data_IF_783173856656
#
_entry.id   IF_783173856656
#
_cell.length_a   1.000
_cell.length_b   1.000
_cell.length_c   1.000
_cell.angle_alpha   90.00
_cell.angle_beta   90.00
_cell.angle_gamma   90.00
#
_symmetry.space_group_name_H-M   'P 1'
#
loop_
_entity.id
_entity.type
_entity.pdbx_description
1 polymer ?
#
# COMPACT_ATOMS: atom_id res chain seq x y z
N UNK A 1 32.37 -59.79 -104.40
CA UNK A 1 33.16 -59.99 -103.97
C UNK A 1 33.69 -59.08 -102.86
N UNK A 2 34.12 -59.61 -101.93
CA UNK A 2 35.20 -59.16 -100.45
C UNK A 2 33.74 -58.78 -99.53
N UNK A 3 34.13 -59.38 -98.14
CA UNK A 3 33.29 -59.70 -96.68
C UNK A 3 33.77 -58.43 -96.24
N UNK A 4 32.88 -58.36 -95.46
CA UNK A 4 34.11 -58.75 -93.80
C UNK A 4 32.68 -57.47 -92.37
N UNK A 5 32.55 -58.14 -91.56
CA UNK A 5 32.19 -58.20 -90.45
C UNK A 5 30.86 -57.13 -89.42
N UNK A 6 30.25 -57.98 -88.60
CA UNK A 6 29.47 -56.73 -87.82
C UNK A 6 30.39 -57.05 -86.07
N UNK A 7 30.62 -55.97 -85.61
CA UNK A 7 30.54 -55.57 -84.06
C UNK A 7 29.66 -54.90 -83.79
N UNK A 8 28.85 -54.30 -82.91
CA UNK A 8 28.58 -55.13 -81.85
C UNK A 8 28.63 -53.76 -80.43
N UNK A 9 27.55 -53.08 -79.83
CA UNK A 9 27.63 -52.24 -79.01
C UNK A 9 26.79 -52.65 -78.04
N UNK A 10 26.99 -52.77 -77.13
CA UNK A 10 25.97 -53.35 -76.04
C UNK A 10 26.32 -51.94 -75.10
N UNK A 11 25.40 -51.39 -74.94
CA UNK A 11 24.70 -50.58 -73.63
C UNK A 11 24.46 -51.04 -72.53
N UNK A 12 25.14 -51.21 -71.55
CA UNK A 12 24.71 -51.87 -69.64
C UNK A 12 23.89 -50.85 -69.25
N UNK A 13 22.87 -50.47 -69.26
CA UNK A 13 22.07 -49.86 -68.23
C UNK A 13 22.75 -50.35 -66.78
N UNK A 14 23.79 -49.16 -66.11
CA UNK A 14 23.82 -48.95 -64.61
C UNK A 14 22.33 -48.68 -64.40
N UNK A 15 21.69 -49.54 -63.59
CA UNK A 15 20.43 -49.39 -62.55
C UNK A 15 20.99 -48.91 -61.29
N UNK A 16 21.28 -47.86 -60.90
CA UNK A 16 21.74 -47.35 -59.94
C UNK A 16 20.34 -46.87 -58.84
N UNK A 17 20.98 -48.01 -57.61
CA UNK A 17 20.00 -48.13 -56.32
C UNK A 17 19.95 -46.69 -55.67
N UNK A 18 19.49 -46.18 -56.34
CA UNK A 18 19.47 -44.89 -55.42
C UNK A 18 18.00 -44.97 -54.58
N UNK A 19 17.71 -46.00 -54.32
CA UNK A 19 15.99 -45.79 -53.73
C UNK A 19 16.11 -47.00 -52.38
N UNK A 20 16.66 -46.30 -51.30
CA UNK A 20 16.67 -46.70 -50.16
C UNK A 20 17.18 -45.49 -48.99
N UNK A 21 17.21 -44.53 -49.23
CA UNK A 21 17.34 -43.27 -47.98
C UNK A 21 16.03 -42.94 -47.72
N UNK A 22 14.86 -43.18 -48.83
CA UNK A 22 14.32 -42.45 -48.40
C UNK A 22 12.78 -42.90 -47.36
N UNK A 23 13.17 -44.21 -47.11
CA UNK A 23 12.14 -45.24 -45.84
C UNK A 23 12.58 -44.51 -44.85
N UNK A 24 13.46 -43.54 -44.21
CA UNK A 24 13.35 -43.21 -42.86
C UNK A 24 13.25 -41.68 -42.93
N UNK A 25 12.06 -40.80 -42.23
CA UNK A 25 12.13 -39.60 -42.16
C UNK A 25 13.31 -39.39 -41.33
N UNK A 26 14.41 -38.43 -40.87
CA UNK A 26 14.40 -37.84 -39.38
C UNK A 26 13.72 -37.70 -38.37
N UNK A 27 14.55 -37.45 -37.15
CA UNK A 27 13.02 -37.30 -36.32
C UNK A 27 12.95 -35.89 -36.32
N UNK A 28 11.56 -35.31 -35.72
CA UNK A 28 11.44 -33.74 -35.80
C UNK A 28 10.79 -33.71 -34.65
N UNK A 29 11.43 -32.59 -33.43
CA UNK A 29 10.82 -32.21 -32.10
C UNK A 29 9.53 -31.60 -32.30
N UNK A 30 8.75 -31.19 -32.00
CA UNK A 30 7.68 -30.82 -31.52
C UNK A 30 7.03 -30.70 -30.56
N UNK A 31 7.42 -29.44 -29.63
CA UNK A 31 6.97 -28.88 -28.11
C UNK A 31 6.16 -27.99 -27.66
N UNK A 32 5.38 -28.21 -27.18
CA UNK A 32 4.11 -26.85 -26.52
C UNK A 32 4.02 -27.09 -25.03
N UNK A 33 4.25 -26.34 -24.63
CA UNK A 33 3.90 -26.26 -22.77
C UNK A 33 2.08 -25.23 -22.73
N UNK A 34 1.85 -25.93 -21.52
CA UNK A 34 0.45 -24.89 -21.00
C UNK A 34 0.76 -24.89 -19.50
N UNK A 35 0.71 -23.57 -18.94
CA UNK A 35 0.52 -23.34 -17.36
C UNK A 35 -0.71 -24.39 -16.73
N UNK A 36 -0.75 -24.79 -15.96
CA UNK A 36 -1.91 -25.43 -15.55
C UNK A 36 -2.16 -25.33 -13.95
N UNK A 37 -0.90 -24.44 -13.26
CA UNK A 37 -1.27 -23.90 -11.77
C UNK A 37 -0.05 -22.90 -11.69
N UNK A 38 0.41 -21.72 -10.45
CA UNK A 38 1.03 -21.15 -10.15
C UNK A 38 2.39 -22.08 -10.07
N UNK A 39 3.23 -21.16 -10.93
CA UNK A 39 4.50 -22.21 -11.22
C UNK A 39 4.51 -23.69 -11.87
N UNK A 40 3.64 -24.48 -12.25
CA UNK A 40 3.48 -25.59 -12.77
C UNK A 40 2.84 -25.74 -13.83
N UNK A 41 3.82 -26.36 -15.32
CA UNK A 41 3.19 -26.07 -16.71
C UNK A 41 3.94 -28.04 -16.90
N UNK A 42 2.48 -28.33 -17.99
CA UNK A 42 2.72 -29.34 -18.86
C UNK A 42 3.19 -29.45 -20.32
N UNK A 43 3.79 -30.04 -20.44
CA UNK A 43 5.14 -30.63 -21.75
C UNK A 43 4.07 -31.20 -22.87
N UNK A 44 3.63 -30.92 -23.63
CA UNK A 44 3.23 -32.03 -24.64
C UNK A 44 4.40 -31.87 -25.98
N UNK A 45 5.02 -33.24 -25.36
CA UNK A 45 5.64 -33.99 -27.01
C UNK A 45 5.46 -34.62 -27.99
N UNK A 46 3.74 -34.45 -28.04
CA UNK A 46 2.91 -35.93 -29.00
C UNK A 46 2.62 -35.52 -29.93
N UNK A 47 4.19 -34.28 -31.25
CA UNK A 47 3.12 -33.82 -32.04
C UNK A 47 4.74 -34.05 -32.71
N UNK A 48 5.49 -34.53 -32.18
CA UNK A 48 7.28 -34.76 -32.49
C UNK A 48 7.05 -35.91 -33.23
N UNK A 49 7.79 -36.48 -34.47
CA UNK A 49 7.96 -37.18 -35.78
C UNK A 49 8.87 -38.11 -36.10
N UNK A 50 9.08 -39.19 -36.42
CA UNK A 50 10.09 -40.02 -37.25
C UNK A 50 10.07 -40.76 -36.02
N UNK A 51 10.74 -41.89 -36.46
CA UNK A 51 11.38 -43.25 -35.62
C UNK A 51 12.14 -42.99 -34.03
N UNK A 52 11.48 -42.26 -33.14
CA UNK A 52 11.96 -41.97 -31.92
C UNK A 52 12.10 -42.74 -30.89
N UNK A 53 13.19 -42.94 -30.67
CA UNK A 53 13.70 -43.65 -29.73
C UNK A 53 14.01 -43.33 -28.20
N UNK A 54 14.57 -42.44 -28.48
CA UNK A 54 14.34 -41.42 -26.54
C UNK A 54 14.32 -40.13 -26.40
N UNK A 55 13.87 -39.97 -25.72
CA UNK A 55 14.18 -37.94 -25.31
C UNK A 55 14.14 -37.34 -24.34
N UNK A 56 14.90 -36.05 -24.58
CA UNK A 56 15.41 -35.29 -23.16
C UNK A 56 15.00 -34.15 -23.44
N UNK A 57 14.25 -33.53 -22.10
CA UNK A 57 13.59 -32.33 -21.74
C UNK A 57 14.38 -31.53 -21.05
N UNK A 58 14.69 -30.45 -21.16
CA UNK A 58 15.54 -29.51 -19.99
C UNK A 58 14.75 -28.70 -20.28
N UNK A 59 14.47 -28.06 -18.68
CA UNK A 59 13.36 -26.84 -18.39
C UNK A 59 13.96 -25.21 -18.49
N UNK A 60 15.06 -25.16 -18.37
CA UNK A 60 15.39 -24.19 -18.22
C UNK A 60 16.14 -23.38 -16.73
N UNK A 61 15.93 -23.66 -15.83
CA UNK A 61 15.68 -23.54 -14.83
C UNK A 61 16.91 -24.27 -13.68
N UNK A 62 18.16 -25.07 -14.60
CA UNK A 62 18.78 -25.83 -13.70
C UNK A 62 18.20 -27.00 -13.13
N UNK A 63 17.18 -27.65 -12.47
CA UNK A 63 16.37 -28.45 -12.55
C UNK A 63 16.90 -29.51 -13.39
N UNK A 64 16.84 -31.09 -12.84
CA UNK A 64 17.02 -32.62 -13.70
C UNK A 64 16.27 -32.84 -14.97
N UNK A 65 16.94 -32.81 -16.02
CA UNK A 65 16.00 -33.21 -17.41
C UNK A 65 14.97 -34.11 -16.97
N UNK A 66 13.89 -34.54 -17.65
CA UNK A 66 13.15 -35.58 -17.76
C UNK A 66 13.78 -36.27 -18.91
N UNK A 67 13.72 -37.53 -18.55
CA UNK A 67 14.28 -38.56 -19.72
C UNK A 67 13.43 -39.44 -19.95
N UNK A 68 13.19 -40.28 -21.27
CA UNK A 68 12.10 -40.79 -21.37
C UNK A 68 12.37 -41.41 -23.00
N UNK A 69 11.28 -42.18 -23.81
CA UNK A 69 10.79 -42.99 -24.43
C UNK A 69 9.76 -42.57 -25.51
N UNK A 70 8.83 -42.63 -24.61
CA UNK A 70 7.09 -42.47 -25.22
C UNK A 70 6.97 -40.93 -24.88
N UNK A 71 6.69 -40.54 -26.54
CA UNK A 71 6.60 -39.07 -26.70
C UNK A 71 5.22 -38.32 -26.02
N UNK A 72 3.97 -39.61 -25.91
CA UNK A 72 2.85 -39.59 -25.90
C UNK A 72 2.31 -39.27 -24.45
N UNK A 73 2.92 -39.28 -23.33
CA UNK A 73 3.19 -39.05 -22.21
C UNK A 73 3.57 -37.52 -21.52
N UNK A 74 2.25 -36.80 -21.61
CA UNK A 74 3.03 -35.71 -21.35
C UNK A 74 3.61 -35.49 -19.84
N UNK A 75 4.38 -34.53 -19.96
CA UNK A 75 5.76 -34.22 -18.64
C UNK A 75 5.26 -33.07 -17.87
N UNK A 76 4.74 -33.27 -16.59
CA UNK A 76 4.62 -32.13 -15.62
C UNK A 76 5.85 -31.70 -14.96
N UNK A 77 6.11 -30.41 -15.26
CA UNK A 77 7.07 -30.22 -14.33
C UNK A 77 6.79 -28.87 -13.35
N UNK A 78 7.30 -28.27 -11.96
CA UNK A 78 6.90 -27.41 -10.99
C UNK A 78 8.18 -26.32 -10.62
N UNK A 79 8.29 -25.32 -11.65
CA UNK A 79 9.05 -24.10 -11.19
C UNK A 79 9.74 -23.95 -9.72
N UNK A 80 10.36 -23.73 -8.82
CA UNK A 80 10.84 -23.15 -7.77
C UNK A 80 10.11 -21.81 -7.66
N UNK A 81 10.88 -21.15 -8.75
CA UNK A 81 10.93 -19.17 -8.69
C UNK A 81 9.87 -19.12 -9.73
N UNK A 82 9.00 -17.79 -9.71
CA UNK A 82 8.57 -17.22 -10.76
C UNK A 82 9.32 -16.56 -11.61
N UNK A 83 9.12 -17.04 -12.66
CA UNK A 83 9.90 -16.43 -14.09
C UNK A 83 9.85 -16.89 -15.29
N UNK A 84 10.42 -16.21 -16.12
CA UNK A 84 10.61 -16.60 -17.48
C UNK A 84 11.35 -17.80 -17.78
N UNK A 85 11.12 -19.08 -18.39
CA UNK A 85 12.33 -19.85 -18.68
C UNK A 85 12.03 -20.57 -19.79
N UNK A 86 12.88 -21.28 -20.80
CA UNK A 86 13.04 -21.46 -22.10
C UNK A 86 13.23 -23.32 -21.98
N UNK A 87 12.03 -24.06 -22.03
CA UNK A 87 12.23 -25.19 -22.33
C UNK A 87 12.91 -25.80 -23.32
N UNK A 88 13.55 -26.77 -23.28
CA UNK A 88 14.15 -27.64 -24.93
C UNK A 88 14.32 -28.93 -24.69
N UNK A 89 13.66 -29.49 -25.64
CA UNK A 89 12.99 -30.91 -25.73
C UNK A 89 14.17 -31.43 -27.11
N UNK A 90 14.61 -32.32 -26.65
CA UNK A 90 15.46 -33.18 -27.52
C UNK A 90 15.15 -34.29 -27.73
N UNK A 91 14.84 -34.62 -29.34
CA UNK A 91 14.63 -36.72 -29.61
C UNK A 91 15.86 -37.02 -30.41
N UNK A 92 15.83 -38.43 -30.36
CA UNK A 92 16.63 -39.03 -30.62
C UNK A 92 16.20 -40.63 -31.19
N UNK A 93 16.29 -40.64 -32.36
CA UNK A 93 16.67 -41.85 -33.09
C UNK A 93 17.33 -43.50 -32.83
N UNK A 94 16.91 -44.30 -33.54
CA UNK A 94 17.63 -45.45 -33.24
C UNK A 94 19.20 -45.31 -34.03
N UNK A 95 19.31 -44.46 -34.89
CA UNK A 95 20.23 -44.22 -35.70
C UNK A 95 21.43 -43.35 -35.30
N UNK A 96 20.81 -42.72 -33.99
CA UNK A 96 21.25 -41.48 -33.37
C UNK A 96 21.40 -40.05 -33.68
N UNK A 97 20.31 -40.01 -34.46
CA UNK A 97 20.26 -38.42 -34.79
C UNK A 97 18.92 -37.76 -34.26
N UNK A 98 19.34 -36.68 -34.00
CA UNK A 98 18.53 -35.68 -33.15
C UNK A 98 17.95 -34.57 -33.66
N UNK A 99 17.13 -33.90 -32.81
CA UNK A 99 16.22 -33.13 -33.26
C UNK A 99 15.79 -32.15 -32.08
N UNK A 100 15.62 -30.87 -32.02
CA UNK A 100 15.16 -30.46 -31.08
C UNK A 100 14.38 -29.04 -31.28
N UNK A 101 13.79 -28.99 -30.56
CA UNK A 101 12.46 -27.46 -29.89
C UNK A 101 12.26 -27.17 -28.65
N UNK A 102 12.13 -25.92 -28.74
CA UNK A 102 12.14 -25.09 -27.32
C UNK A 102 10.69 -23.79 -27.42
N UNK A 103 10.47 -24.06 -26.63
CA UNK A 103 9.25 -23.21 -25.76
C UNK A 103 9.37 -22.46 -24.80
N UNK A 104 9.29 -21.28 -24.88
CA UNK A 104 9.08 -20.02 -23.99
C UNK A 104 8.22 -20.26 -23.02
N UNK A 105 8.05 -19.82 -21.36
CA UNK A 105 7.47 -19.83 -20.38
C UNK A 105 7.53 -19.05 -19.26
N UNK A 106 6.16 -18.16 -19.17
CA UNK A 106 6.32 -17.54 -18.24
C UNK A 106 5.27 -18.32 -16.94
N UNK A 107 6.02 -18.73 -15.66
CA UNK A 107 5.32 -18.55 -15.06
C UNK A 107 5.17 -17.72 -13.48
N UNK A 108 3.90 -17.42 -13.10
CA UNK A 108 4.01 -16.74 -11.87
C UNK A 108 3.67 -16.94 -10.45
N UNK A 109 4.03 -16.44 -9.52
CA UNK A 109 3.97 -16.47 -8.46
C UNK A 109 2.03 -16.83 -7.91
N UNK A 110 1.45 -17.60 -6.99
CA UNK A 110 0.41 -17.68 -6.25
C UNK A 110 -0.10 -16.69 -5.68
N UNK A 111 -1.54 -16.15 -6.15
CA UNK A 111 -1.92 -14.94 -5.91
C UNK A 111 -2.08 -14.81 -4.42
N UNK A 112 -1.53 -14.19 -3.56
CA UNK A 112 -2.17 -14.21 -2.30
C UNK A 112 -3.30 -13.38 -2.29
N UNK A 113 -3.33 -13.36 -0.70
CA UNK A 113 -4.71 -12.39 0.34
C UNK A 113 -3.77 -11.41 0.22
N UNK A 114 -4.91 -10.30 0.03
CA UNK A 114 -4.70 -8.62 0.27
C UNK A 114 -5.07 -8.11 1.42
N UNK A 115 -4.62 -7.42 1.72
CA UNK A 115 -5.21 -6.66 3.34
C UNK A 115 -4.79 -5.33 3.49
N UNK A 116 -5.60 -4.29 3.24
CA UNK A 116 -5.09 -2.90 4.01
C UNK A 116 -6.16 -2.42 4.85
N UNK A 117 -5.86 -1.53 5.85
CA UNK A 117 -6.20 -0.65 6.83
C UNK A 117 -5.98 0.77 6.81
N UNK A 118 -6.91 1.01 7.15
CA UNK A 118 -6.77 2.67 7.24
C UNK A 118 -7.38 3.35 8.40
N UNK A 119 -6.95 4.71 8.58
CA UNK A 119 -8.20 6.05 9.46
C UNK A 119 -7.86 7.23 8.98
N UNK A 120 -9.17 7.39 9.44
CA UNK A 120 -9.82 8.68 8.93
C UNK A 120 -10.41 9.39 10.23
N UNK A 121 -9.72 10.55 10.47
CA UNK A 121 -8.72 11.02 10.46
C UNK A 121 -7.17 10.88 10.89
N UNK A 122 -6.18 10.60 10.55
CA UNK A 122 -4.97 9.70 10.37
C UNK A 122 -4.56 10.46 11.50
N UNK A 123 -4.56 11.55 11.76
CA UNK A 123 -3.96 13.37 12.28
C UNK A 123 -4.80 14.05 12.91
N UNK A 124 -4.55 14.75 13.80
CA UNK A 124 -5.11 15.61 14.23
C UNK A 124 -4.93 15.94 16.10
N UNK A 125 -5.21 17.13 16.43
CA UNK A 125 -4.88 17.49 17.86
C UNK A 125 -5.85 16.69 18.58
N UNK A 126 -5.66 16.50 20.12
CA UNK A 126 -6.28 15.29 20.94
C UNK A 126 -7.58 16.90 21.75
N UNK A 127 -8.88 15.89 21.85
CA UNK A 127 -9.15 14.75 21.27
C UNK A 127 -9.29 14.33 20.32
N UNK A 128 -9.01 13.24 19.54
CA UNK A 128 -9.07 13.02 18.21
C UNK A 128 -10.00 11.46 18.31
N UNK A 129 -10.99 12.19 17.31
CA UNK A 129 -12.56 10.97 16.71
C UNK A 129 -11.92 10.54 16.00
N UNK A 130 -11.60 8.90 15.48
CA UNK A 130 -10.92 8.24 14.46
C UNK A 130 -12.01 6.94 14.27
N UNK A 131 -12.02 6.85 12.65
CA UNK A 131 -12.83 5.56 12.27
C UNK A 131 -11.50 5.08 11.46
N UNK A 132 -11.71 3.44 11.58
CA UNK A 132 -11.11 2.84 10.70
C UNK A 132 -11.69 1.97 9.45
N UNK A 133 -11.07 2.04 8.28
CA UNK A 133 -11.39 1.04 7.19
C UNK A 133 -10.90 0.06 6.60
N UNK A 134 -11.27 -0.90 6.18
CA UNK A 134 -10.64 -1.82 5.43
C UNK A 134 -10.48 -2.61 4.24
N UNK A 135 -9.92 -2.59 3.59
CA UNK A 135 -9.78 -3.85 2.06
C UNK A 135 -9.47 -4.50 2.20
N UNK A 136 -10.33 -6.06 1.98
CA UNK A 136 -10.11 -7.47 2.28
C UNK A 136 -10.10 -8.23 0.77
N UNK A 137 -9.25 -8.66 0.04
CA UNK A 137 -9.49 -9.82 -1.39
C UNK A 137 -8.89 -10.93 -0.70
N UNK A 138 -9.25 -11.87 -0.40
CA UNK A 138 -8.84 -13.38 0.04
C UNK A 138 -7.98 -14.07 -1.86
N UNK A 139 -6.90 -14.74 -1.18
CA UNK A 139 -6.68 -15.45 -2.34
C UNK A 139 -7.72 -16.14 -3.30
N UNK A 140 -7.60 -16.59 -4.47
CA UNK A 140 -8.62 -17.01 -5.63
C UNK A 140 -8.70 -18.67 -4.74
N UNK A 141 -10.12 -18.69 -4.68
CA UNK A 141 -10.52 -19.96 -4.12
C UNK A 141 -10.24 -20.54 -2.71
N UNK A 142 -9.96 -19.22 -1.85
CA UNK A 142 -10.28 -18.61 0.05
C UNK A 142 -11.44 -18.04 0.38
N UNK A 143 -11.48 -18.32 1.39
CA UNK A 143 -12.39 -17.53 1.93
C UNK A 143 -12.06 -17.00 3.50
N UNK A 144 -12.27 -15.66 3.80
CA UNK A 144 -11.72 -15.36 5.07
C UNK A 144 -13.13 -15.86 5.82
N UNK A 145 -12.56 -16.17 7.24
CA UNK A 145 -13.03 -17.10 8.08
C UNK A 145 -13.02 -15.91 9.58
N UNK A 146 -12.41 -15.36 9.81
CA UNK A 146 -11.49 -14.53 10.84
C UNK A 146 -11.08 -13.10 10.49
N UNK A 147 -11.94 -12.00 11.66
CA UNK A 147 -11.01 -10.79 11.54
C UNK A 147 -10.77 -10.32 12.94
N UNK A 148 -9.65 -9.71 13.01
CA UNK A 148 -9.77 -8.96 14.23
C UNK A 148 -8.58 -7.37 14.42
N UNK A 149 -9.09 -6.91 14.72
CA UNK A 149 -8.70 -5.21 15.10
C UNK A 149 -8.28 -5.07 15.96
N UNK A 150 -6.84 -4.61 16.43
CA UNK A 150 -6.72 -4.08 17.93
C UNK A 150 -6.10 -2.62 17.33
N UNK A 151 -6.72 -1.23 17.74
CA UNK A 151 -6.58 0.40 17.46
C UNK A 151 -6.32 0.73 19.36
N UNK A 152 -6.51 0.05 20.39
CA UNK A 152 -5.67 0.70 21.31
C UNK A 152 -3.91 -0.03 21.57
N UNK A 153 -3.55 -0.69 20.63
CA UNK A 153 -2.10 -1.05 20.35
C UNK A 153 -1.77 -1.70 22.03
N UNK A 154 -2.51 -2.35 22.21
CA UNK A 154 -2.41 -3.15 24.02
C UNK A 154 -2.06 -4.26 23.47
N UNK A 155 -1.96 -5.35 22.13
CA UNK A 155 -1.85 -6.65 21.49
C UNK A 155 -3.39 -7.67 22.10
N UNK A 156 -4.32 -6.91 22.62
CA UNK A 156 -5.76 -7.11 22.30
C UNK A 156 -6.40 -6.91 21.55
N UNK A 157 -7.56 -7.91 20.49
CA UNK A 157 -8.21 -6.97 19.83
C UNK A 157 -9.36 -6.39 20.48
N UNK A 158 -9.54 -5.14 20.04
CA UNK A 158 -10.80 -4.57 20.49
C UNK A 158 -12.11 -4.71 19.06
N UNK A 159 -11.61 -4.94 18.47
CA UNK A 159 -13.11 -5.82 17.52
C UNK A 159 -12.34 -7.24 16.83
N UNK A 160 -13.72 -7.81 17.10
CA UNK A 160 -13.25 -9.28 16.60
C UNK A 160 -14.66 -10.01 16.40
N UNK A 161 -14.26 -10.95 14.93
CA UNK A 161 -15.61 -11.28 14.27
C UNK A 161 -15.71 -12.67 13.26
N UNK A 162 -15.85 -13.89 13.99
CA UNK A 162 -16.08 -14.54 12.68
C UNK A 162 -16.83 -14.31 11.68
N UNK A 163 -16.29 -14.52 10.04
CA UNK A 163 -16.73 -13.97 9.19
C UNK A 163 -16.89 -14.83 8.06
N UNK A 164 -17.05 -14.77 6.63
CA UNK A 164 -17.12 -16.16 5.74
C UNK A 164 -17.61 -14.99 4.00
N UNK A 165 -16.35 -14.14 4.01
CA UNK A 165 -16.50 -13.71 2.85
C UNK A 165 -15.07 -14.19 1.84
N UNK A 166 -15.21 -14.26 0.37
CA UNK A 166 -14.06 -13.61 -0.26
C UNK A 166 -12.99 -12.23 -0.26
N UNK A 167 -14.22 -11.34 -0.24
CA UNK A 167 -13.66 -9.70 -0.53
C UNK A 167 -14.78 -9.04 0.27
N UNK A 168 -13.87 -8.01 1.04
CA UNK A 168 -14.76 -6.54 1.92
C UNK A 168 -14.31 -5.74 1.71
N UNK A 169 -14.76 -4.78 1.64
CA UNK A 169 -14.78 -3.01 1.28
C UNK A 169 -15.19 -2.30 2.25
N UNK A 170 -14.93 -1.59 3.54
CA UNK A 170 -15.64 -1.10 4.23
C UNK A 170 -15.48 -1.00 5.79
N UNK A 171 -16.10 0.19 6.09
CA UNK A 171 -15.64 0.78 7.70
C UNK A 171 -15.89 0.06 8.59
N UNK A 172 -14.72 -0.25 9.59
CA UNK A 172 -14.84 -1.40 10.70
C UNK A 172 -14.75 -0.57 11.99
N UNK A 173 -15.78 -0.80 12.75
CA UNK A 173 -16.90 -1.93 13.25
C UNK A 173 -18.04 -0.95 12.30
N UNK A 174 -18.84 -1.59 11.98
CA UNK A 174 -20.25 -1.22 11.20
C UNK A 174 -20.90 -0.57 11.96
N UNK A 175 -21.24 -0.30 13.20
CA UNK A 175 -21.96 -0.12 14.22
C UNK A 175 -21.87 0.78 15.29
N UNK A 176 -20.67 1.34 15.94
CA UNK A 176 -20.34 2.24 16.64
C UNK A 176 -19.00 3.25 16.32
N UNK A 177 -19.61 4.62 17.10
CA UNK A 177 -19.05 5.94 17.69
C UNK A 177 -17.68 5.81 16.73
N UNK A 178 -16.83 6.50 16.53
CA UNK A 178 -15.39 6.63 16.27
C UNK A 178 -14.51 6.28 17.72
N UNK A 179 -13.50 5.72 17.48
CA UNK A 179 -12.72 5.57 18.84
C UNK A 179 -12.06 7.38 19.25
N UNK A 180 -12.01 7.71 20.75
CA UNK A 180 -11.24 8.77 20.36
C UNK A 180 -9.71 8.76 21.31
N UNK A 181 -9.36 8.89 20.43
CA UNK A 181 -7.19 9.26 21.44
C UNK A 181 -7.72 10.60 21.68
N UNK A 182 -7.78 10.14 23.28
CA UNK A 182 -7.19 11.27 24.58
C UNK A 182 -5.83 12.08 24.71
N UNK A 183 -4.80 10.96 24.10
CA UNK A 183 -3.38 11.65 24.75
C UNK A 183 -2.42 11.82 23.51
N UNK A 184 -2.16 13.20 23.37
CA UNK A 184 -0.62 13.24 22.06
C UNK A 184 -0.04 11.74 22.14
N UNK A 185 0.11 11.15 20.76
CA UNK A 185 0.90 10.36 20.54
C UNK A 185 0.89 9.53 19.43
N UNK A 186 1.37 8.63 19.26
CA UNK A 186 1.68 7.93 17.45
C UNK A 186 1.26 6.29 18.21
N UNK A 187 -0.09 6.17 17.59
CA UNK A 187 -0.71 4.85 17.45
C UNK A 187 -0.84 4.21 16.62
N UNK A 188 -0.63 2.79 16.51
CA UNK A 188 -0.50 1.89 15.25
C UNK A 188 -1.73 0.39 15.29
N UNK A 189 -2.64 0.92 14.57
CA UNK A 189 -3.87 -0.29 14.93
C UNK A 189 -3.36 -1.07 13.74
N UNK A 190 -3.88 -2.38 14.20
CA UNK A 190 -3.62 -3.69 13.35
C UNK A 190 -4.36 -4.50 13.16
N UNK A 191 -4.59 -4.90 12.01
CA UNK A 191 -6.09 -5.66 11.57
C UNK A 191 -5.08 -6.92 11.25
N UNK A 192 -5.88 -8.12 11.73
CA UNK A 192 -5.77 -9.28 11.43
C UNK A 192 -6.51 -10.30 10.56
N UNK A 193 -6.32 -10.75 9.51
CA UNK A 193 -7.52 -11.80 9.20
C UNK A 193 -6.51 -12.94 8.82
N UNK A 194 -7.85 -13.82 9.06
CA UNK A 194 -7.60 -15.49 8.83
C UNK A 194 -8.34 -15.91 7.69
N UNK A 195 -7.84 -16.76 6.85
CA UNK A 195 -8.73 -17.35 5.80
C UNK A 195 -8.91 -19.01 6.37
N UNK A 196 -9.38 -19.46 5.04
CA UNK A 196 -9.80 -21.15 5.52
C UNK A 196 -8.85 -22.23 5.38
N UNK A 197 -7.81 -21.82 5.02
CA UNK A 197 -6.47 -22.84 4.88
C UNK A 197 -5.88 -23.76 5.79
N UNK A 198 -5.04 -24.48 5.54
CA UNK A 198 -5.09 -26.02 6.23
C UNK A 198 -3.87 -26.33 5.83
N UNK A 199 -3.00 -25.78 7.00
CA UNK A 199 -3.29 -24.91 8.37
C UNK A 199 -3.87 -23.60 7.83
N UNK A 200 -4.39 -22.93 8.64
CA UNK A 200 -5.30 -21.39 8.41
C UNK A 200 -4.37 -20.40 8.17
N UNK A 201 -3.98 -19.35 7.68
CA UNK A 201 -3.20 -18.31 7.35
C UNK A 201 -3.96 -17.52 7.56
N UNK A 202 -2.61 -16.10 8.56
CA UNK A 202 -3.09 -14.85 8.59
C UNK A 202 -2.12 -13.99 8.57
N UNK A 203 -3.08 -12.86 8.07
CA UNK A 203 -2.64 -11.53 7.00
C UNK A 203 -3.16 -10.18 7.61
N UNK A 204 -1.94 -9.42 7.83
CA UNK A 204 -1.74 -8.69 9.23
C UNK A 204 -1.76 -7.37 7.83
N UNK A 205 -2.79 -6.23 8.58
CA UNK A 205 -2.44 -4.56 7.86
C UNK A 205 -2.26 -3.50 8.68
N UNK A 206 -1.72 -3.00 9.02
CA UNK A 206 -1.68 -1.73 9.52
C UNK A 206 -2.15 -0.10 9.23
N UNK A 207 -2.43 0.64 10.54
CA UNK A 207 -2.74 2.23 10.07
C UNK A 207 -2.67 3.04 11.22
N UNK A 208 -1.35 3.72 10.92
CA UNK A 208 -1.01 4.39 11.95
C UNK A 208 -2.04 6.23 12.30
N UNK A 209 -1.73 6.17 13.22
CA UNK A 209 -2.69 7.71 13.78
C UNK A 209 -1.85 8.34 14.49
N UNK A 210 -1.82 10.03 14.61
CA UNK A 210 -0.88 10.88 14.91
C UNK A 210 -1.88 11.71 15.55
N UNK A 211 -1.29 11.72 16.90
CA UNK A 211 -2.57 12.55 17.99
C UNK A 211 -1.18 13.61 18.10
N UNK A 212 -1.89 14.87 17.65
CA UNK A 212 -0.94 15.95 18.19
C UNK A 212 -1.67 16.94 19.45
N UNK A 213 -0.63 17.67 20.44
CA UNK A 213 -1.12 18.16 21.26
C UNK A 213 -2.14 19.74 20.84
N UNK A 214 -3.52 19.45 21.45
CA UNK A 214 -4.00 20.55 20.99
C UNK A 214 -3.57 22.37 21.04
N UNK A 215 -3.71 23.43 20.66
CA UNK A 215 -3.66 24.23 20.97
C UNK A 215 -3.73 24.96 22.10
N UNK A 216 -2.92 26.21 22.52
CA UNK A 216 -3.64 26.68 23.90
C UNK A 216 -5.46 27.03 23.78
N UNK A 217 -6.03 27.72 24.89
CA UNK A 217 -6.97 28.37 24.88
C UNK A 217 -7.26 28.99 26.00
N UNK A 218 -7.72 30.47 24.96
CA UNK A 218 -8.42 31.63 25.38
C UNK A 218 -9.51 31.32 26.47
N UNK A 219 -9.53 31.29 27.61
CA UNK A 219 -10.71 30.64 28.73
C UNK A 219 -11.52 32.36 28.86
N UNK A 220 -10.56 33.39 28.46
CA UNK A 220 -11.74 34.60 29.12
C UNK A 220 -11.24 36.12 28.51
N UNK A 221 -11.51 36.45 27.81
CA UNK A 221 -11.37 38.03 27.14
C UNK A 221 -12.25 39.29 27.99
N UNK A 222 -12.01 40.45 28.13
CA UNK A 222 -12.48 41.15 28.81
C UNK A 222 -11.92 42.50 28.23
N UNK A 223 -13.11 43.57 28.73
CA UNK A 223 -13.08 44.94 28.56
C UNK A 223 -13.41 45.56 29.53
N UNK A 224 -12.98 46.18 30.33
CA UNK A 224 -13.33 47.44 31.44
C UNK A 224 -12.77 48.63 31.57
N UNK A 225 -14.22 49.86 30.98
CA UNK A 225 -15.73 49.66 31.12
C UNK A 225 -15.54 48.78 29.45
N UNK A 226 -16.64 48.56 28.73
CA UNK A 226 -17.34 47.92 28.07
C UNK A 226 -17.75 48.76 26.97
N UNK A 227 -18.04 50.03 27.55
CA UNK A 227 -18.45 51.43 27.12
C UNK A 227 -17.97 52.53 27.28
N UNK A 228 -16.47 52.71 26.87
CA UNK A 228 -15.57 54.02 27.31
C UNK A 228 -15.80 55.00 26.88
N UNK A 229 -15.83 56.28 27.76
CA UNK A 229 -16.32 57.69 26.58
C UNK A 229 -14.69 57.77 26.10
N UNK A 230 -14.94 58.47 24.77
CA UNK A 230 -14.14 58.83 23.87
C UNK A 230 -12.84 59.85 24.68
N UNK A 231 -11.58 58.86 24.65
CA UNK A 231 -10.17 59.63 25.83
C UNK A 231 -10.02 58.45 26.87
N UNK A 232 -11.19 57.82 27.31
CA UNK A 232 -11.04 57.44 28.31
C UNK A 232 -10.07 56.08 28.55
N UNK A 233 -9.90 55.67 29.37
CA UNK A 233 -8.67 54.58 29.78
C UNK A 233 -9.79 53.11 29.70
N UNK A 234 -8.93 52.08 29.20
CA UNK A 234 -9.47 50.75 28.94
C UNK A 234 -8.86 49.48 29.50
N UNK A 235 -9.51 49.22 30.36
CA UNK A 235 -8.24 47.75 30.77
C UNK A 235 -8.63 46.28 30.14
N UNK A 236 -8.04 46.05 29.41
CA UNK A 236 -8.17 44.53 28.90
C UNK A 236 -7.79 43.53 29.84
N UNK A 237 -8.82 42.66 30.17
CA UNK A 237 -7.77 41.31 30.42
C UNK A 237 -8.06 40.09 29.72
N UNK A 238 -7.50 38.98 30.53
CA UNK A 238 -7.60 37.54 29.37
C UNK A 238 -6.79 36.64 30.21
N UNK A 239 -7.22 35.50 30.35
CA UNK A 239 -7.01 34.22 30.67
C UNK A 239 -6.73 33.08 29.66
N UNK A 240 -5.78 32.59 29.85
CA UNK A 240 -5.41 31.48 28.68
C UNK A 240 -4.40 29.83 29.30
N UNK A 241 -4.82 29.14 29.13
CA UNK A 241 -4.63 28.12 29.15
C UNK A 241 -3.35 26.97 28.09
N UNK A 242 -2.61 26.39 28.60
CA UNK A 242 -2.06 25.65 27.49
C UNK A 242 -2.41 24.44 27.36
N UNK A 243 -2.50 23.91 25.98
CA UNK A 243 -3.65 22.96 24.88
C UNK A 243 -3.33 21.40 26.32
N UNK A 244 -2.53 21.03 26.44
CA UNK A 244 -1.99 19.47 27.16
C UNK A 244 -0.97 20.51 28.81
N UNK A 245 -0.93 19.46 29.21
CA UNK A 245 0.29 19.48 30.42
C UNK A 245 1.79 19.37 30.21
N UNK A 246 2.00 19.04 29.17
CA UNK A 246 3.46 19.00 28.30
C UNK A 246 3.77 20.25 27.42
N UNK A 247 2.47 21.38 27.17
CA UNK A 247 2.80 22.15 26.37
C UNK A 247 2.97 23.38 27.54
N UNK A 248 3.54 24.99 26.80
CA UNK A 248 3.77 26.19 27.64
C UNK A 248 3.48 27.18 26.78
N UNK A 249 2.49 27.91 27.24
CA UNK A 249 2.59 29.88 26.79
C UNK A 249 3.67 30.28 26.70
N UNK A 250 4.27 31.04 25.17
CA UNK A 250 5.57 31.51 25.03
C UNK A 250 5.17 32.90 24.93
N UNK A 251 4.12 33.44 24.52
CA UNK A 251 3.80 34.77 23.78
C UNK A 251 2.65 35.09 23.73
N UNK A 252 1.81 36.69 23.88
CA UNK A 252 0.89 36.80 23.31
C UNK A 252 1.04 38.29 23.17
N UNK A 253 0.18 38.38 22.23
CA UNK A 253 -0.49 39.76 21.72
C UNK A 253 -1.73 40.45 21.70
N UNK A 254 -1.91 41.45 22.17
CA UNK A 254 -3.24 42.25 22.27
C UNK A 254 -3.19 43.64 21.15
N UNK A 255 -4.89 43.84 20.20
CA UNK A 255 -4.74 44.32 19.15
C UNK A 255 -5.83 45.31 19.99
N UNK A 256 -6.04 46.74 20.10
CA UNK A 256 -7.49 47.39 20.41
C UNK A 256 -8.28 47.85 19.31
N UNK A 257 -8.33 47.10 18.06
CA UNK A 257 -8.81 47.22 16.78
C UNK A 257 -9.02 49.25 16.41
N UNK A 258 -7.97 50.04 17.32
CA UNK A 258 -7.79 51.13 16.54
C UNK A 258 -6.31 51.71 15.96
N UNK A 259 -5.15 50.39 16.50
CA UNK A 259 -4.14 50.33 15.91
C UNK A 259 -3.17 50.34 16.82
N UNK A 260 -3.72 50.40 17.98
CA UNK A 260 -2.48 50.13 19.15
C UNK A 260 -2.71 48.41 19.53
N UNK A 261 -1.52 48.20 19.58
CA UNK A 261 -0.94 46.67 19.32
C UNK A 261 -0.24 46.62 20.84
N UNK A 262 0.16 45.50 21.30
CA UNK A 262 1.01 45.12 22.89
C UNK A 262 1.54 43.70 22.37
N UNK A 263 2.62 43.26 22.51
CA UNK A 263 3.19 41.66 22.05
C UNK A 263 4.05 41.47 23.24
N UNK A 264 4.07 40.70 24.05
CA UNK A 264 4.54 40.45 24.87
C UNK A 264 5.17 38.77 24.69
N UNK A 265 6.52 38.63 24.93
CA UNK A 265 7.17 37.04 25.10
C UNK A 265 7.51 36.97 26.86
N UNK A 266 7.18 35.82 26.97
CA UNK A 266 7.14 35.81 27.97
C UNK A 266 8.50 34.83 28.28
N UNK A 267 9.16 35.75 29.58
CA UNK A 267 10.59 35.27 29.78
C UNK A 267 10.21 33.78 30.81
N UNK A 268 9.64 33.74 31.06
CA UNK A 268 9.32 31.85 31.71
C UNK A 268 7.99 31.63 30.96
N UNK A 269 8.39 29.95 29.98
CA UNK A 269 7.10 29.54 29.84
C UNK A 269 5.99 29.34 30.34
N UNK A 270 4.76 28.98 31.14
CA UNK A 270 3.51 28.95 31.55
C UNK A 270 2.67 28.41 31.15
N UNK A 271 2.50 27.22 32.05
CA UNK A 271 1.23 26.53 31.92
C UNK A 271 -0.45 27.48 31.43
N UNK A 272 -0.32 28.29 32.42
CA UNK A 272 -1.64 29.00 32.22
C UNK A 272 -1.45 30.98 32.59
N UNK A 273 -1.81 31.69 32.29
CA UNK A 273 -1.78 33.23 31.92
C UNK A 273 -2.92 34.14 32.24
N UNK A 274 -2.95 34.71 33.21
CA UNK A 274 -4.02 35.88 33.83
C UNK A 274 -3.54 37.13 33.52
N UNK A 275 -3.55 38.09 32.66
CA UNK A 275 -3.32 38.89 32.06
C UNK A 275 -4.18 40.16 32.22
N UNK A 276 -3.61 41.80 32.77
CA UNK A 276 -4.67 42.58 32.55
C UNK A 276 -3.55 43.89 31.94
N UNK A 277 -3.76 44.56 31.31
CA UNK A 277 -3.43 45.29 30.16
C UNK A 277 -4.25 47.21 30.28
N UNK A 278 -3.57 47.80 30.79
CA UNK A 278 -3.92 49.35 30.24
C UNK A 278 -4.07 49.81 29.29
N UNK A 279 -4.66 50.03 28.54
CA UNK A 279 -4.93 50.84 27.03
C UNK A 279 -5.14 52.32 28.00
N UNK A 280 -4.08 53.15 27.93
CA UNK A 280 -4.05 54.51 28.52
C UNK A 280 -4.79 55.54 27.46
N UNK A 281 -5.37 56.54 27.97
CA UNK A 281 -5.98 57.40 26.95
C UNK A 281 -7.19 57.16 26.13
N UNK A 282 -7.31 55.33 25.71
CA UNK A 282 -8.14 54.82 25.28
C UNK A 282 -8.21 55.15 23.46
N UNK A 283 -9.85 55.03 23.46
CA UNK A 283 -9.99 55.43 21.91
C UNK A 283 -10.70 56.75 21.58
N UNK A 284 -9.42 57.62 20.41
CA UNK A 284 -9.73 58.91 20.40
C UNK A 284 -10.87 59.28 19.67
N UNK A 285 -12.10 58.46 18.93
CA UNK A 285 -13.09 59.10 17.91
C UNK A 285 -14.24 57.79 19.25
N UNK A 286 -15.06 58.11 18.84
CA UNK A 286 -16.90 57.32 19.12
C UNK A 286 -16.62 56.85 17.61
N UNK A 287 -17.35 55.41 18.53
CA UNK A 287 -17.38 54.06 17.13
C UNK A 287 -17.32 52.96 17.92
N UNK A 288 -17.29 51.86 16.91
CA UNK A 288 -17.62 50.39 17.55
C UNK A 288 -16.32 49.74 17.07
N UNK A 289 -15.65 48.96 18.19
CA UNK A 289 -13.91 48.61 17.89
C UNK A 289 -13.93 46.84 18.06
N UNK A 290 -13.42 46.55 17.69
CA UNK A 290 -12.94 45.02 18.12
C UNK A 290 -11.47 45.20 18.37
N UNK A 291 -11.38 44.74 19.40
CA UNK A 291 -10.16 44.17 20.26
C UNK A 291 -10.17 42.47 19.83
N UNK A 292 -8.45 42.34 19.66
CA UNK A 292 -8.05 40.69 19.52
C UNK A 292 -6.74 40.73 20.59
N UNK A 293 -7.31 39.32 21.59
CA UNK A 293 -5.50 38.72 21.57
C UNK A 293 -5.65 37.50 20.93
N UNK A 294 -4.40 37.13 20.48
CA UNK A 294 -3.46 36.27 20.28
C UNK A 294 -2.79 35.51 21.47
N UNK A 295 -2.74 34.38 21.47
CA UNK A 295 -1.49 33.30 22.57
C UNK A 295 -0.71 32.33 21.78
N UNK A 296 0.31 32.09 22.14
CA UNK A 296 1.29 30.97 21.54
C UNK A 296 2.09 30.16 22.34
N UNK A 297 2.07 29.10 22.07
CA UNK A 297 2.24 27.72 22.85
C UNK A 297 3.72 27.55 22.47
N UNK A 298 4.57 26.91 22.78
CA UNK A 298 5.84 26.16 22.91
C UNK A 298 6.21 25.36 21.64
N UNK A 299 5.20 24.99 20.41
CA UNK A 299 5.03 24.49 19.38
C UNK A 299 5.17 25.45 18.31
N UNK A 300 6.97 25.27 17.88
CA UNK A 300 6.97 26.43 16.47
C UNK A 300 6.12 27.61 16.66
N UNK A 301 6.72 28.77 16.85
CA UNK A 301 5.56 29.76 17.08
C UNK A 301 4.88 30.85 16.01
N UNK A 302 4.72 30.28 14.97
CA UNK A 302 4.04 30.51 14.28
C UNK A 302 2.64 29.58 13.77
N UNK A 303 2.74 28.11 14.48
CA UNK A 303 1.55 26.69 14.10
C UNK A 303 0.55 27.06 14.83
N UNK A 304 0.91 26.88 16.10
CA UNK A 304 -0.28 26.92 17.29
C UNK A 304 -0.33 28.02 17.85
N UNK A 305 -1.99 28.55 17.65
CA UNK A 305 -2.43 30.21 18.81
C UNK A 305 -3.47 29.81 19.01
N UNK A 306 -4.28 30.45 19.98
CA UNK A 306 -5.32 30.68 19.85
C UNK A 306 -5.81 32.18 19.87
N UNK A 307 -7.15 32.79 19.09
CA UNK A 307 -7.60 33.74 19.43
C UNK A 307 -8.67 34.37 19.39
N UNK A 308 -8.89 35.18 20.56
CA UNK A 308 -10.41 35.95 20.44
C UNK A 308 -10.83 37.31 20.67
N UNK A 309 -11.56 37.60 20.30
CA UNK A 309 -12.26 39.45 20.00
C UNK A 309 -13.47 39.88 20.82
N UNK A 310 -13.22 40.61 21.06
CA UNK A 310 -14.40 41.33 21.72
C UNK A 310 -14.53 42.97 21.29
N UNK A 311 -15.72 43.20 21.41
CA UNK A 311 -16.47 44.35 20.87
C UNK A 311 -16.79 45.70 22.04
N UNK A 312 -15.76 46.63 21.72
CA UNK A 312 -15.80 48.05 22.88
C UNK A 312 -16.50 48.85 21.90
N UNK A 313 -17.93 49.72 22.98
CA UNK A 313 -18.50 50.54 21.92
C UNK A 313 -17.98 51.96 22.58
N UNK A 314 -17.34 52.67 21.54
CA UNK A 314 -16.86 53.94 22.46
C UNK A 314 -18.12 55.21 22.02
N UNK A 315 -17.97 55.91 23.64
CA UNK A 315 -19.59 56.71 23.30
C UNK A 315 -18.78 58.09 22.96
N UNK A 316 -19.44 59.14 23.45
CA UNK A 316 -19.10 60.29 23.23
C UNK A 316 -18.64 61.06 24.75
N UNK A 317 -18.21 61.99 25.15
CA UNK A 317 -17.80 62.07 26.85
C UNK A 317 -19.22 62.74 27.23
#
# INVERSE_FOLDING_TARGET
MRRIWKIGLVVVFGLGLAGCAWLFAPPQAVLTASVTSPLTVQFDLSGSTGDIVSYTLTFGDGSAAAEGSDITVAVVHTYEDPGDYIATLTVQDARGRTSSASVGITVSAAPTTTVSLGAVPASGPAPLDVEFWATISAAPGRRIKHVALDYETDGTPDFESDVDFATYDWWIPDDSSPYTYNDPGTYTATLTVTDDATPAQDFTATATITVTSPPPVITAFTATPQTPSAGANVTFAFEAEAGDAARKLVKWELRSGDGYVVTVVLPTPASTLNVTQVYAGGYAQTGSYTATVKVWDDLTPTANTDEVTLDVDVVAP
#
